data_IF_800869224362
#
_entry.id   IF_800869224362
#
_cell.length_a   1.000
_cell.length_b   1.000
_cell.length_c   1.000
_cell.angle_alpha   90.00
_cell.angle_beta   90.00
_cell.angle_gamma   90.00
#
_symmetry.space_group_name_H-M   'P 1'
#
loop_
_entity.id
_entity.type
_entity.pdbx_description
1 polymer ?
#
# COMPACT_ATOMS: atom_id res chain seq x y z
N UNK A 1 -82.31 -10.47 -39.10
CA UNK A 1 -80.62 -9.25 -38.80
C UNK A 1 -80.45 -9.24 -37.37
N UNK A 2 -81.12 -8.64 -36.83
CA UNK A 2 -81.03 -8.51 -35.17
C UNK A 2 -80.16 -10.01 -33.96
N UNK A 3 -81.01 -10.69 -34.27
CA UNK A 3 -80.49 -11.93 -33.31
C UNK A 3 -79.07 -12.80 -34.14
N UNK A 4 -78.94 -12.85 -35.49
CA UNK A 4 -77.68 -13.11 -35.89
C UNK A 4 -76.52 -11.74 -35.59
N UNK A 5 -76.44 -10.71 -35.49
CA UNK A 5 -75.60 -9.77 -34.96
C UNK A 5 -75.50 -9.95 -33.32
N UNK A 6 -76.59 -10.52 -32.66
CA UNK A 6 -76.85 -10.90 -30.96
C UNK A 6 -75.72 -12.09 -31.08
N UNK A 7 -75.93 -13.15 -32.04
CA UNK A 7 -75.02 -14.01 -31.36
C UNK A 7 -73.82 -13.98 -32.03
N UNK A 8 -73.40 -13.07 -33.47
CA UNK A 8 -71.74 -12.42 -33.92
C UNK A 8 -71.45 -12.03 -32.20
N UNK A 9 -71.91 -10.92 -31.67
CA UNK A 9 -71.48 -9.86 -30.57
C UNK A 9 -71.11 -11.65 -29.28
N UNK A 10 -71.88 -12.41 -29.05
CA UNK A 10 -71.95 -13.01 -28.43
C UNK A 10 -70.27 -14.36 -28.09
N UNK A 11 -70.68 -14.76 -29.67
CA UNK A 11 -69.13 -15.33 -30.05
C UNK A 11 -67.94 -13.98 -29.14
N UNK A 12 -67.59 -13.28 -29.95
CA UNK A 12 -66.59 -12.64 -29.97
C UNK A 12 -66.55 -11.97 -28.21
N UNK A 13 -67.47 -12.12 -27.78
CA UNK A 13 -67.63 -11.86 -26.05
C UNK A 13 -66.45 -13.14 -25.55
N UNK A 14 -67.31 -14.25 -26.15
CA UNK A 14 -66.73 -15.49 -25.14
C UNK A 14 -65.03 -15.72 -25.45
N UNK A 15 -64.71 -15.74 -27.02
CA UNK A 15 -63.20 -15.73 -27.67
C UNK A 15 -62.76 -15.05 -26.37
N UNK A 16 -63.04 -13.33 -26.35
CA UNK A 16 -62.47 -12.39 -25.81
C UNK A 16 -61.81 -12.94 -24.00
N UNK A 17 -63.42 -13.11 -23.59
CA UNK A 17 -62.54 -13.96 -22.12
C UNK A 17 -62.14 -15.11 -22.26
N UNK A 18 -61.83 -15.62 -23.19
CA UNK A 18 -61.18 -16.98 -23.27
C UNK A 18 -59.58 -16.35 -23.23
N UNK A 19 -59.22 -15.69 -24.37
CA UNK A 19 -57.58 -15.00 -24.36
C UNK A 19 -57.37 -14.73 -23.33
N UNK A 20 -58.56 -13.90 -22.42
CA UNK A 20 -57.97 -13.10 -21.41
C UNK A 20 -57.58 -14.11 -20.40
N UNK A 21 -58.32 -15.27 -20.31
CA UNK A 21 -58.10 -16.17 -19.07
C UNK A 21 -56.59 -16.63 -19.71
N UNK A 22 -56.24 -17.57 -21.03
CA UNK A 22 -55.18 -17.56 -21.38
C UNK A 22 -53.77 -16.98 -20.94
N UNK A 23 -54.14 -15.11 -21.46
CA UNK A 23 -52.87 -14.53 -21.19
C UNK A 23 -52.79 -14.51 -19.72
N UNK A 24 -53.79 -14.36 -18.60
CA UNK A 24 -53.91 -14.32 -17.00
C UNK A 24 -53.13 -15.68 -16.57
N UNK A 25 -52.92 -16.95 -17.19
CA UNK A 25 -52.63 -17.75 -16.82
C UNK A 25 -51.27 -17.90 -17.38
N UNK A 26 -51.16 -17.66 -18.61
CA UNK A 26 -49.20 -17.13 -19.34
C UNK A 26 -48.46 -15.78 -18.37
N UNK A 27 -49.13 -14.90 -17.30
CA UNK A 27 -48.64 -14.26 -16.79
C UNK A 27 -48.44 -14.76 -15.23
N UNK A 28 -49.37 -15.64 -14.76
CA UNK A 28 -48.97 -15.85 -13.65
C UNK A 28 -48.31 -17.03 -13.57
N UNK A 29 -47.83 -18.00 -14.55
CA UNK A 29 -46.73 -18.71 -14.98
C UNK A 29 -45.21 -18.00 -15.26
N UNK A 30 -45.32 -17.10 -15.42
CA UNK A 30 -44.14 -16.40 -15.60
C UNK A 30 -43.62 -15.45 -14.08
N UNK A 31 -44.76 -15.03 -13.28
CA UNK A 31 -44.62 -14.14 -12.16
C UNK A 31 -44.00 -15.22 -11.30
N UNK A 32 -44.63 -16.55 -11.15
CA UNK A 32 -44.26 -17.87 -10.31
C UNK A 32 -42.75 -18.05 -10.78
N UNK A 33 -42.43 -18.23 -12.03
CA UNK A 33 -41.11 -18.31 -12.83
C UNK A 33 -40.13 -17.03 -12.21
N UNK A 34 -40.32 -15.92 -12.43
CA UNK A 34 -39.60 -14.94 -11.43
C UNK A 34 -39.13 -14.73 -10.02
N UNK A 35 -40.15 -15.24 -9.51
CA UNK A 35 -40.35 -15.60 -8.03
C UNK A 35 -39.37 -16.42 -7.58
N UNK A 36 -39.12 -17.67 -8.28
CA UNK A 36 -38.35 -18.93 -8.06
C UNK A 36 -37.14 -18.46 -8.49
N UNK A 37 -36.51 -17.87 -9.30
CA UNK A 37 -35.50 -17.48 -10.14
C UNK A 37 -34.70 -16.19 -8.94
N UNK A 38 -36.05 -15.47 -8.50
CA UNK A 38 -35.55 -14.27 -7.06
C UNK A 38 -35.02 -14.76 -5.91
N UNK A 39 -36.10 -15.85 -5.86
CA UNK A 39 -35.57 -16.79 -4.56
C UNK A 39 -34.15 -17.38 -4.25
N UNK A 40 -33.93 -18.48 -5.73
CA UNK A 40 -32.81 -19.17 -6.21
C UNK A 40 -31.65 -17.48 -5.65
N UNK A 41 -31.45 -16.83 -6.23
CA UNK A 41 -30.32 -15.96 -6.23
C UNK A 41 -30.48 -15.24 -4.89
N UNK A 42 -31.51 -14.66 -4.24
CA UNK A 42 -31.49 -14.71 -2.94
C UNK A 42 -30.73 -15.92 -1.79
N UNK A 43 -30.97 -17.27 -2.76
CA UNK A 43 -30.48 -18.06 -1.33
C UNK A 43 -28.86 -17.85 -2.04
N UNK A 44 -28.81 -17.88 -3.31
CA UNK A 44 -27.36 -17.88 -3.40
C UNK A 44 -26.15 -16.71 -2.98
N UNK A 45 -26.90 -15.54 -2.87
CA UNK A 45 -26.63 -14.32 -2.70
C UNK A 45 -26.03 -14.58 -0.51
N UNK A 46 -26.67 -15.40 -0.08
CA UNK A 46 -26.73 -15.62 1.52
C UNK A 46 -25.24 -16.56 1.84
N UNK A 47 -25.74 -17.35 0.86
CA UNK A 47 -24.18 -18.71 1.17
C UNK A 47 -22.94 -17.81 0.55
N UNK A 48 -23.13 -17.07 -0.52
CA UNK A 48 -21.64 -16.02 -0.61
C UNK A 48 -21.63 -14.60 0.19
N UNK A 49 -22.29 -14.83 0.92
CA UNK A 49 -22.26 -13.47 2.43
C UNK A 49 -21.44 -14.19 3.38
N UNK A 50 -22.26 -15.65 3.74
CA UNK A 50 -21.34 -16.28 4.47
C UNK A 50 -20.05 -16.68 4.21
N UNK A 51 -19.83 -17.14 2.96
CA UNK A 51 -18.50 -17.36 2.52
C UNK A 51 -17.45 -16.53 2.57
N UNK A 52 -17.44 -14.89 2.36
CA UNK A 52 -16.74 -13.99 2.14
C UNK A 52 -16.22 -13.69 4.30
N UNK A 53 -17.89 -13.41 4.75
CA UNK A 53 -17.45 -13.87 6.37
C UNK A 53 -16.09 -14.49 6.90
N UNK A 54 -16.59 -16.27 6.65
CA UNK A 54 -15.29 -16.99 7.46
C UNK A 54 -14.10 -16.41 6.67
N UNK A 55 -14.11 -16.03 5.25
CA UNK A 55 -12.71 -15.88 4.61
C UNK A 55 -12.24 -14.44 5.44
N UNK A 56 -12.64 -13.34 5.62
CA UNK A 56 -12.74 -12.34 6.27
C UNK A 56 -11.99 -12.31 7.27
N UNK A 57 -12.43 -13.25 8.36
CA UNK A 57 -12.11 -13.50 10.00
C UNK A 57 -11.07 -14.39 9.44
N UNK A 58 -10.99 -15.15 8.72
CA UNK A 58 -9.42 -15.79 8.56
C UNK A 58 -8.09 -15.08 7.92
N UNK A 59 -8.72 -13.85 7.31
CA UNK A 59 -8.27 -13.13 7.05
C UNK A 59 -7.22 -12.09 7.85
N UNK A 60 -8.38 -11.65 8.60
CA UNK A 60 -7.92 -10.32 9.97
C UNK A 60 -7.42 -11.90 11.54
N UNK A 61 -7.66 -12.88 11.24
CA UNK A 61 -6.60 -14.00 12.21
C UNK A 61 -5.19 -13.88 11.30
N UNK A 62 -5.23 -14.63 10.75
CA UNK A 62 -3.96 -14.34 10.16
C UNK A 62 -2.98 -12.95 9.60
N UNK A 63 -3.55 -11.98 9.40
CA UNK A 63 -2.94 -10.72 10.09
C UNK A 63 -2.12 -10.58 11.18
N UNK A 64 -3.47 -10.54 11.89
CA UNK A 64 -2.66 -10.57 13.73
C UNK A 64 -1.94 -11.54 14.24
N UNK A 65 -1.85 -13.03 13.63
CA UNK A 65 -0.91 -13.56 13.58
C UNK A 65 1.04 -13.05 13.12
N UNK A 66 0.71 -12.16 11.55
CA UNK A 66 1.88 -11.91 11.40
C UNK A 66 2.19 -10.69 11.77
N UNK A 67 1.39 -9.79 12.32
CA UNK A 67 1.64 -8.65 13.28
C UNK A 67 2.11 -8.74 14.62
N UNK A 68 1.92 -10.28 15.09
CA UNK A 68 2.60 -10.82 15.82
C UNK A 68 3.84 -11.27 16.15
N UNK A 69 4.13 -11.68 14.69
CA UNK A 69 5.32 -12.39 14.58
C UNK A 69 6.49 -11.27 14.41
N UNK A 70 6.33 -10.19 13.32
CA UNK A 70 6.74 -9.00 13.00
C UNK A 70 7.01 -8.58 14.21
N UNK A 71 5.56 -7.92 15.42
CA UNK A 71 5.88 -7.13 16.54
C UNK A 71 6.43 -7.56 17.81
N UNK A 72 6.86 -8.98 17.51
CA UNK A 72 7.66 -9.68 19.24
C UNK A 72 8.85 -9.93 18.17
N UNK A 73 9.41 -9.57 16.84
CA UNK A 73 10.54 -8.94 16.94
C UNK A 73 11.41 -7.28 17.34
N UNK A 74 10.20 -6.83 17.51
CA UNK A 74 10.68 -5.61 18.06
C UNK A 74 10.10 -5.40 19.53
N UNK A 75 9.97 -6.32 20.44
CA UNK A 75 9.52 -6.18 21.58
C UNK A 75 9.91 -7.24 22.17
N UNK A 76 11.24 -7.44 23.04
CA UNK A 76 12.06 -8.71 23.86
C UNK A 76 12.40 -10.05 23.66
N UNK A 77 13.03 -9.78 22.18
CA UNK A 77 13.70 -10.96 22.22
C UNK A 77 14.60 -10.34 21.57
N UNK A 78 15.80 -9.43 21.97
CA UNK A 78 17.50 -9.48 21.84
C UNK A 78 17.87 -10.85 22.32
N UNK A 79 18.03 -11.65 21.55
CA UNK A 79 19.30 -12.49 22.05
C UNK A 79 20.45 -11.78 22.04
N UNK A 80 20.90 -11.54 23.17
CA UNK A 80 22.61 -11.31 23.02
C UNK A 80 23.10 -11.67 22.06
N UNK A 81 22.69 -11.68 20.91
CA UNK A 81 23.96 -10.92 19.82
C UNK A 81 24.81 -10.20 20.35
N UNK A 82 26.21 -10.29 20.10
CA UNK A 82 27.18 -9.46 20.03
C UNK A 82 26.38 -8.60 18.82
N UNK A 83 25.90 -6.96 19.15
CA UNK A 83 25.64 -6.33 18.07
C UNK A 83 27.04 -5.39 18.44
N UNK A 84 27.51 -6.33 17.01
CA UNK A 84 28.97 -5.32 17.16
C UNK A 84 28.98 -3.88 17.01
N UNK A 85 29.20 -3.32 17.45
CA UNK A 85 29.20 -1.60 17.12
C UNK A 85 30.11 -1.80 15.93
N UNK A 86 29.78 -0.99 15.22
CA UNK A 86 29.63 -0.29 13.76
C UNK A 86 31.33 0.78 14.44
N UNK A 87 32.33 0.18 14.38
CA UNK A 87 33.72 1.37 14.66
C UNK A 87 33.52 2.80 13.86
N UNK A 88 33.76 3.57 14.61
CA UNK A 88 32.90 4.71 14.20
C UNK A 88 34.42 5.77 13.37
N UNK A 89 34.34 6.12 12.39
CA UNK A 89 35.47 6.80 11.44
C UNK A 89 36.67 7.78 12.33
N UNK A 90 37.57 7.90 11.96
CA UNK A 90 38.25 8.88 12.53
C UNK A 90 37.94 10.11 12.40
N UNK A 91 38.11 10.93 13.12
CA UNK A 91 37.84 12.75 12.29
C UNK A 91 38.81 13.01 11.60
N UNK A 92 38.60 13.59 10.50
CA UNK A 92 39.57 14.58 9.79
C UNK A 92 39.74 15.98 9.99
N UNK A 93 41.26 16.33 9.78
CA UNK A 93 41.42 17.73 10.94
C UNK A 93 41.69 18.54 10.03
N UNK A 94 41.60 18.52 8.24
CA UNK A 94 42.28 18.98 7.08
C UNK A 94 43.51 18.95 6.85
N UNK A 95 44.05 17.44 7.60
CA UNK A 95 45.63 17.50 6.76
C UNK A 95 45.82 17.86 5.36
N UNK A 96 47.09 18.54 5.45
CA UNK A 96 47.69 18.56 3.99
C UNK A 96 48.24 16.75 3.36
N UNK A 97 47.54 15.99 3.54
CA UNK A 97 47.94 15.21 2.79
C UNK A 97 46.62 14.03 1.83
N UNK A 98 47.36 13.74 1.15
CA UNK A 98 46.49 13.08 0.18
C UNK A 98 45.99 11.24 0.81
N UNK A 99 46.79 10.97 1.14
CA UNK A 99 46.81 9.63 2.07
C UNK A 99 45.58 9.95 3.15
N UNK A 100 45.96 11.03 4.10
CA UNK A 100 44.98 11.05 5.17
C UNK A 100 43.59 11.53 4.68
N UNK A 101 43.36 11.77 3.52
CA UNK A 101 41.94 12.55 2.92
C UNK A 101 41.30 10.96 2.34
N UNK A 102 41.80 10.26 1.51
CA UNK A 102 41.74 9.12 1.29
C UNK A 102 41.17 8.16 2.20
N UNK A 103 41.82 7.96 3.30
CA UNK A 103 42.00 7.16 4.24
C UNK A 103 40.53 7.44 5.07
N UNK A 104 40.05 8.91 5.10
CA UNK A 104 38.79 9.32 5.67
C UNK A 104 37.73 8.91 4.62
N UNK A 105 37.57 9.54 3.36
CA UNK A 105 36.75 8.92 2.71
C UNK A 105 36.19 7.46 2.54
N UNK A 106 37.34 6.81 2.69
CA UNK A 106 37.19 5.00 2.65
C UNK A 106 36.69 4.67 3.98
N UNK A 107 37.25 5.11 4.87
CA UNK A 107 36.68 5.10 6.48
C UNK A 107 35.39 5.29 6.96
N UNK A 108 34.71 6.45 5.68
CA UNK A 108 33.70 7.15 5.97
C UNK A 108 32.62 6.10 5.13
N UNK A 109 32.84 5.77 3.47
CA UNK A 109 32.01 4.90 2.87
C UNK A 109 31.73 3.81 3.52
N UNK A 110 32.35 2.88 4.22
CA UNK A 110 32.67 1.68 4.91
C UNK A 110 31.66 1.48 6.14
N UNK A 111 32.05 3.16 6.81
CA UNK A 111 30.87 3.44 7.76
C UNK A 111 29.63 3.23 7.31
N UNK A 112 28.92 4.08 6.35
CA UNK A 112 27.90 4.13 5.51
C UNK A 112 27.59 2.99 5.44
N UNK A 113 28.19 2.00 4.83
CA UNK A 113 28.05 0.61 4.12
C UNK A 113 27.41 -0.35 5.57
N UNK A 114 28.22 0.03 6.95
CA UNK A 114 28.07 -1.23 7.56
C UNK A 114 26.71 -0.63 8.68
N UNK A 115 26.93 0.69 8.73
CA UNK A 115 26.08 0.96 9.65
C UNK A 115 24.43 1.05 8.62
N UNK A 116 24.25 1.30 7.51
CA UNK A 116 23.27 1.36 6.54
C UNK A 116 22.79 3.10 6.78
N UNK A 117 23.33 3.79 6.21
CA UNK A 117 23.24 5.32 6.33
C UNK A 117 22.60 6.06 4.98
N UNK A 118 21.26 6.25 4.75
CA UNK A 118 20.50 6.45 4.08
C UNK A 118 21.38 7.29 3.10
N UNK A 119 21.48 7.97 1.98
CA UNK A 119 22.09 8.80 1.12
C UNK A 119 21.82 10.09 1.73
N UNK A 120 20.80 10.44 1.95
CA UNK A 120 20.30 11.95 2.08
C UNK A 120 21.07 12.26 3.80
N UNK A 121 21.54 11.33 4.61
CA UNK A 121 22.29 11.14 5.85
C UNK A 121 24.09 11.71 5.96
N UNK A 122 24.07 10.86 4.85
CA UNK A 122 25.86 11.08 4.75
C UNK A 122 26.60 12.25 5.03
N UNK A 123 26.27 13.04 3.72
CA UNK A 123 26.98 14.44 4.34
C UNK A 123 26.56 14.81 5.35
N UNK A 124 25.55 15.06 6.20
CA UNK A 124 25.20 15.50 7.43
C UNK A 124 26.61 14.77 8.36
N UNK A 125 26.49 13.28 8.57
CA UNK A 125 27.26 12.73 9.45
C UNK A 125 28.68 12.69 9.13
N UNK A 126 28.96 12.88 7.60
CA UNK A 126 30.11 13.53 7.62
C UNK A 126 30.37 14.49 8.20
N UNK A 127 29.76 15.99 7.91
CA UNK A 127 30.49 16.73 8.89
C UNK A 127 30.66 16.76 10.02
N UNK A 128 30.12 16.06 10.85
CA UNK A 128 30.16 15.70 12.50
C UNK A 128 31.48 15.21 12.78
N UNK A 129 32.12 14.68 11.79
CA UNK A 129 33.78 13.71 11.56
C UNK A 129 34.67 14.93 11.14
N UNK A 130 34.22 15.96 10.74
CA UNK A 130 35.01 16.93 10.64
C UNK A 130 35.26 17.82 11.80
N UNK A 131 36.82 17.81 11.97
CA UNK A 131 37.66 18.87 13.22
C UNK A 131 38.69 19.93 12.25
N UNK A 132 38.77 20.64 13.23
CA UNK A 132 40.27 21.84 13.41
C UNK A 132 39.47 22.45 11.88
N UNK A 133 40.66 22.59 10.98
CA UNK A 133 40.29 23.23 9.88
C UNK A 133 39.42 22.72 8.30
N UNK A 134 39.79 21.70 8.82
CA UNK A 134 37.83 20.92 8.00
C UNK A 134 36.92 21.08 7.96
N UNK A 135 36.60 21.40 9.77
CA UNK A 135 35.25 22.02 10.54
C UNK A 135 34.84 23.41 9.79
N UNK A 136 36.48 23.92 10.23
CA UNK A 136 35.95 25.76 9.70
C UNK A 136 35.58 25.83 8.41
N UNK A 137 35.81 25.28 7.36
CA UNK A 137 36.17 25.14 6.21
C UNK A 137 34.43 24.67 5.68
N UNK A 138 34.19 24.03 5.73
CA UNK A 138 32.60 23.42 5.67
C UNK A 138 31.81 24.59 6.29
N UNK A 139 31.98 25.01 7.93
CA UNK A 139 31.06 26.46 8.31
C UNK A 139 31.30 27.27 7.22
N UNK A 140 32.38 27.90 6.67
CA UNK A 140 32.24 29.17 6.19
C UNK A 140 31.68 28.15 4.38
N UNK A 141 31.71 27.51 4.30
CA UNK A 141 30.74 26.80 2.80
C UNK A 141 29.43 27.13 2.96
N UNK A 142 29.14 26.32 4.11
CA UNK A 142 27.65 26.52 4.22
C UNK A 142 26.98 27.99 4.30
N UNK A 143 27.71 28.68 4.76
CA UNK A 143 27.16 30.49 4.76
C UNK A 143 27.51 31.04 3.78
N UNK A 144 28.42 30.36 2.61
CA UNK A 144 28.40 31.30 1.54
C UNK A 144 27.73 30.60 0.45
N UNK A 145 27.51 29.09 0.70
CA UNK A 145 26.38 28.50 -0.17
C UNK A 145 24.56 29.64 -0.02
N UNK A 146 24.94 29.78 1.40
CA UNK A 146 23.25 30.28 1.75
C UNK A 146 23.61 32.05 1.51
N UNK A 147 24.34 32.82 1.03
CA UNK A 147 25.08 34.32 0.69
C UNK A 147 24.57 34.40 -0.40
N UNK A 148 25.69 33.61 -1.22
CA UNK A 148 26.07 33.37 -2.32
C UNK A 148 25.53 32.76 -3.80
N UNK A 149 24.27 32.01 -3.22
CA UNK A 149 23.53 30.93 -4.45
C UNK A 149 24.17 30.09 -5.21
N UNK A 150 25.06 29.61 -4.24
CA UNK A 150 25.82 28.27 -4.97
C UNK A 150 25.55 27.40 -4.62
N UNK A 151 25.31 25.85 -5.67
CA UNK A 151 24.73 25.05 -5.48
C UNK A 151 25.38 23.90 -4.03
N UNK A 152 24.30 23.74 -3.57
CA UNK A 152 24.53 23.20 -1.64
C UNK A 152 25.05 21.35 -1.93
N UNK A 153 26.23 20.99 -1.30
CA UNK A 153 26.79 19.91 -1.53
C UNK A 153 25.32 19.12 -0.60
N UNK A 154 24.34 17.95 -1.47
CA UNK A 154 23.33 17.40 -1.01
C UNK A 154 23.70 16.29 -0.99
N UNK A 155 24.59 15.73 -2.04
CA UNK A 155 25.00 14.00 -1.70
C UNK A 155 26.71 13.67 -1.56
N UNK A 156 26.59 12.63 -1.23
CA UNK A 156 28.03 12.29 -0.42
C UNK A 156 28.68 12.02 -2.28
N UNK A 157 28.56 12.22 -3.10
CA UNK A 157 29.35 12.18 -4.50
C UNK A 157 29.74 13.39 -4.92
N UNK A 158 28.86 14.56 -4.57
CA UNK A 158 29.15 15.77 -4.63
C UNK A 158 30.09 16.38 -3.98
N UNK A 159 30.60 15.71 -2.60
CA UNK A 159 31.44 16.18 -1.39
C UNK A 159 32.59 15.79 -1.74
N UNK A 160 32.74 14.63 -2.21
CA UNK A 160 34.35 13.65 -2.60
C UNK A 160 34.96 14.52 -3.29
#
# INVERSE_FOLDING_TARGET
>A
MVRHLLALLCEEVYLLKHILEELKGTVDGFSKSVEGRITSISQDVEVLTDAVDIKIDAIATDLRLLKRAVGSNTADIRPSSSKVRVPEPKPFGGARSAKELENFLWDMENYFQAAKVPDGEKVSITSMYLVGDAKLWWRTRLADDASANREPISSWDVLK
#
